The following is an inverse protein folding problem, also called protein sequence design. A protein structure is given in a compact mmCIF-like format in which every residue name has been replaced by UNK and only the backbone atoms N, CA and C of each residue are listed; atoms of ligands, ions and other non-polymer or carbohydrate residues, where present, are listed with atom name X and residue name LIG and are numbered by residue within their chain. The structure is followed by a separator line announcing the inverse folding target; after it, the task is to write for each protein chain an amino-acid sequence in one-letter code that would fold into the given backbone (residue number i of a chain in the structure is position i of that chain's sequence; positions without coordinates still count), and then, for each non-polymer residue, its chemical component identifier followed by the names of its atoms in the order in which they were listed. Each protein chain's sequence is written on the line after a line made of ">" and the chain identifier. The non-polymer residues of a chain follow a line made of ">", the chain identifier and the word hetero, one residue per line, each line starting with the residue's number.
data_IF_797086004965
#
_entry.id   IF_797086004965
#
_cell.length_a   1.000
_cell.length_b   1.000
_cell.length_c   1.000
_cell.angle_alpha   90.00
_cell.angle_beta   90.00
_cell.angle_gamma   90.00
#
_symmetry.space_group_name_H-M   'P 1'
#
loop_
_entity.id
_entity.type
_entity.pdbx_description
1 polymer ?
#
# COMPACT_ATOMS: atom_id res chain seq x y z
N UNK A 1 11.96 20.86 48.41
CA UNK A 1 10.66 21.37 48.74
C UNK A 1 9.83 20.43 47.27
N UNK A 2 9.25 19.36 48.07
CA UNK A 2 8.60 18.48 46.91
C UNK A 2 6.78 18.89 47.07
N UNK A 3 6.39 19.45 45.88
CA UNK A 3 4.98 19.76 46.06
C UNK A 3 4.78 18.56 44.54
N UNK A 4 3.46 17.66 44.62
CA UNK A 4 3.08 16.89 43.53
C UNK A 4 2.05 17.87 43.18
N UNK A 5 2.30 18.10 41.58
CA UNK A 5 1.02 18.67 40.48
C UNK A 5 1.15 18.01 39.65
N UNK A 6 0.23 17.01 39.56
CA UNK A 6 -0.45 16.51 38.93
C UNK A 6 -0.72 17.13 37.31
N UNK A 7 0.34 17.31 36.51
CA UNK A 7 0.20 17.98 35.28
C UNK A 7 0.04 16.36 34.21
N UNK A 8 -0.87 16.56 33.82
CA UNK A 8 -1.07 14.79 33.14
C UNK A 8 0.18 14.95 31.79
N UNK A 9 1.20 13.51 32.38
CA UNK A 9 1.61 12.75 31.53
C UNK A 9 0.41 12.27 30.48
N UNK A 10 0.58 13.30 29.32
CA UNK A 10 -0.25 12.80 28.13
C UNK A 10 0.27 11.47 27.51
N UNK A 11 0.14 10.30 27.41
CA UNK A 11 0.20 9.12 26.94
C UNK A 11 -0.67 9.50 26.00
N UNK A 12 0.29 9.01 24.81
CA UNK A 12 -0.05 9.68 23.29
C UNK A 12 -0.97 10.60 23.12
N UNK A 13 -0.87 11.38 22.69
CA UNK A 13 -2.54 12.82 22.15
C UNK A 13 -3.13 11.82 21.23
N UNK A 14 -3.96 11.45 21.34
CA UNK A 14 -5.27 11.63 19.71
C UNK A 14 -4.59 12.30 18.39
N UNK A 15 -4.31 12.35 17.59
CA UNK A 15 -3.80 13.55 16.22
C UNK A 15 -4.65 15.21 16.86
N UNK A 16 -6.10 14.68 17.24
CA UNK A 16 -6.59 16.75 17.23
C UNK A 16 -5.83 16.88 18.45
N UNK A 17 -5.28 16.72 19.65
CA UNK A 17 -4.42 17.16 20.52
C UNK A 17 -2.77 17.50 20.18
N UNK A 18 -2.29 16.31 19.07
CA UNK A 18 -0.87 16.43 18.60
C UNK A 18 -1.00 17.96 17.73
N UNK A 19 -1.98 17.82 16.86
CA UNK A 19 -1.92 19.31 16.00
C UNK A 19 -1.86 20.62 16.29
N UNK A 20 -2.75 20.26 18.03
CA UNK A 20 -2.80 21.62 18.78
C UNK A 20 -2.25 22.32 19.35
N UNK A 21 -1.09 21.43 20.39
CA UNK A 21 0.06 20.84 20.64
C UNK A 21 1.34 21.90 19.66
N UNK A 22 1.09 21.46 18.39
CA UNK A 22 2.08 22.01 17.10
C UNK A 22 1.80 23.66 16.72
N UNK A 23 0.88 23.97 16.72
CA UNK A 23 0.01 25.03 16.44
C UNK A 23 0.79 25.60 17.53
N UNK A 24 0.36 25.80 19.01
CA UNK A 24 0.93 26.54 20.25
C UNK A 24 2.63 26.64 19.93
N UNK A 25 3.30 25.37 19.70
CA UNK A 25 4.55 25.47 19.14
C UNK A 25 5.42 26.44 17.97
N UNK A 26 4.51 25.90 16.89
CA UNK A 26 4.71 27.49 15.81
C UNK A 26 4.19 28.42 15.93
N UNK A 27 3.45 28.59 17.11
CA UNK A 27 3.49 30.24 17.71
C UNK A 27 1.82 30.71 16.79
N UNK A 28 1.11 30.12 16.01
CA UNK A 28 0.00 30.27 15.80
C UNK A 28 -1.07 30.29 16.48
N UNK A 29 -1.21 29.70 17.69
CA UNK A 29 -1.96 29.71 19.12
C UNK A 29 -1.64 29.66 20.05
N UNK A 30 -2.30 30.55 20.97
CA UNK A 30 -1.31 30.87 22.72
C UNK A 30 -2.41 30.22 23.38
N UNK A 31 -1.87 29.48 24.92
CA UNK A 31 -2.36 29.13 25.65
C UNK A 31 -1.11 28.69 26.77
N UNK A 32 -1.17 29.66 27.43
CA UNK A 32 -0.39 29.96 28.72
C UNK A 32 -0.90 29.09 29.97
N UNK A 33 -1.73 28.28 29.88
CA UNK A 33 -2.10 27.04 30.89
C UNK A 33 -1.29 25.68 30.09
N UNK A 34 -1.07 25.58 29.04
CA UNK A 34 -0.17 24.29 28.49
C UNK A 34 0.81 24.88 28.44
N UNK A 35 1.82 23.97 29.04
CA UNK A 35 3.40 23.34 28.83
C UNK A 35 3.33 22.13 27.57
N UNK A 36 3.91 22.58 26.81
CA UNK A 36 4.21 21.83 25.50
C UNK A 36 5.84 20.97 25.41
N UNK A 37 5.32 19.90 25.12
CA UNK A 37 7.41 19.53 25.12
C UNK A 37 7.12 18.28 24.34
N UNK A 38 7.63 17.83 22.88
CA UNK A 38 7.33 17.30 22.07
C UNK A 38 9.14 16.25 21.67
N UNK A 39 9.16 14.93 22.09
CA UNK A 39 10.19 14.25 21.46
C UNK A 39 9.93 13.52 20.54
N UNK A 40 10.37 13.89 19.14
CA UNK A 40 10.36 13.19 17.87
C UNK A 40 11.17 12.92 16.99
N UNK A 41 11.19 12.49 15.96
CA UNK A 41 11.79 12.45 14.27
C UNK A 41 11.44 13.37 13.72
N UNK A 42 11.70 14.37 12.50
CA UNK A 42 11.16 14.99 11.87
C UNK A 42 10.91 14.06 10.32
N UNK A 43 11.92 13.01 10.57
CA UNK A 43 11.51 12.28 9.20
C UNK A 43 12.17 11.24 9.34
N UNK A 44 11.66 9.98 8.45
CA UNK A 44 12.08 8.35 8.84
C UNK A 44 13.41 8.31 8.20
N UNK A 45 13.96 9.17 7.26
CA UNK A 45 15.56 9.09 6.45
C UNK A 45 16.40 9.97 8.07
N UNK A 46 15.71 10.06 9.02
CA UNK A 46 16.65 10.85 10.23
C UNK A 46 17.42 9.88 10.78
N UNK A 47 17.00 8.72 10.90
CA UNK A 47 16.95 6.68 11.66
C UNK A 47 18.54 6.84 11.32
N UNK A 48 19.27 6.57 10.23
CA UNK A 48 20.42 6.69 9.82
C UNK A 48 21.51 7.32 10.23
N UNK A 49 21.30 8.60 10.82
CA UNK A 49 22.22 9.76 11.45
C UNK A 49 21.79 9.58 13.31
N UNK A 50 22.97 8.77 13.62
CA UNK A 50 23.40 8.57 14.89
C UNK A 50 22.69 10.02 15.94
N UNK A 51 23.43 11.05 15.28
CA UNK A 51 23.03 12.40 15.90
C UNK A 51 21.30 12.75 16.09
N UNK A 52 20.85 12.41 15.57
CA UNK A 52 19.76 12.53 15.16
C UNK A 52 18.41 11.37 16.44
N UNK A 53 19.10 10.53 16.83
CA UNK A 53 18.35 9.51 17.37
C UNK A 53 17.91 10.30 19.03
N UNK A 54 18.78 11.14 19.53
CA UNK A 54 18.78 11.78 20.72
C UNK A 54 17.60 12.80 20.54
N UNK A 55 16.72 13.37 19.60
CA UNK A 55 15.85 13.54 19.67
C UNK A 55 14.55 12.94 20.15
N UNK A 56 14.06 12.39 19.77
CA UNK A 56 13.07 11.40 20.14
C UNK A 56 13.31 10.79 21.26
N UNK A 57 15.17 10.44 21.80
CA UNK A 57 15.40 9.46 22.83
C UNK A 57 16.02 10.92 23.53
N UNK A 58 15.57 11.67 25.09
CA UNK A 58 16.21 12.42 25.48
C UNK A 58 17.38 11.78 26.37
N UNK A 59 16.82 11.19 26.53
CA UNK A 59 17.65 10.13 27.80
C UNK A 59 18.72 9.38 27.12
N UNK A 60 18.94 9.40 26.06
CA UNK A 60 19.97 8.53 25.65
C UNK A 60 21.35 9.05 25.95
N UNK A 61 22.05 7.44 26.51
CA UNK A 61 23.51 7.62 26.92
C UNK A 61 23.60 8.09 28.95
N UNK A 62 22.18 8.04 29.02
CA UNK A 62 22.00 8.51 30.47
C UNK A 62 20.66 7.30 31.39
N UNK A 63 19.76 6.91 30.75
CA UNK A 63 19.14 5.95 31.35
C UNK A 63 18.75 4.89 30.04
N UNK A 64 19.14 5.23 28.52
CA UNK A 64 19.12 4.41 27.79
C UNK A 64 20.55 4.06 27.02
N UNK A 65 21.22 2.82 27.21
CA UNK A 65 22.63 3.03 26.80
C UNK A 65 22.62 2.83 24.92
N UNK A 66 23.09 3.68 24.27
CA UNK A 66 23.27 3.78 22.67
C UNK A 66 23.68 2.40 22.02
N UNK A 67 24.25 1.89 22.96
CA UNK A 67 24.45 0.52 22.13
C UNK A 67 23.07 -0.37 21.95
N UNK A 68 22.80 -0.76 23.19
CA UNK A 68 21.50 -1.31 23.19
C UNK A 68 20.50 -0.89 22.46
N UNK A 69 20.33 0.77 21.92
CA UNK A 69 19.36 0.74 21.04
C UNK A 69 19.52 0.41 19.93
N UNK A 70 20.67 1.16 19.42
CA UNK A 70 21.56 0.55 17.55
C UNK A 70 21.48 -0.98 17.44
N UNK A 71 21.45 -2.09 18.68
CA UNK A 71 21.35 -3.26 18.52
C UNK A 71 19.04 -3.65 18.04
N UNK A 72 18.52 -2.84 18.64
CA UNK A 72 17.32 -2.92 18.54
C UNK A 72 16.61 -2.54 17.17
N UNK A 73 17.75 -1.37 16.62
CA UNK A 73 16.94 -0.60 15.40
C UNK A 73 17.61 -1.55 14.21
N UNK A 74 18.73 -2.44 14.31
CA UNK A 74 19.31 -3.14 13.48
C UNK A 74 18.58 -5.06 13.43
N UNK A 75 17.74 -5.27 14.38
CA UNK A 75 17.36 -6.45 14.71
C UNK A 75 15.33 -5.93 14.14
N UNK A 76 14.94 -4.91 14.68
CA UNK A 76 13.67 -4.38 14.10
C UNK A 76 13.64 -3.82 12.55
N UNK A 77 14.57 -3.49 11.56
CA UNK A 77 14.57 -3.42 10.68
C UNK A 77 14.25 -4.74 9.44
N UNK A 78 14.85 -6.09 9.96
CA UNK A 78 14.10 -7.33 9.40
C UNK A 78 13.22 -8.11 9.67
N UNK A 79 12.35 -6.93 10.54
CA UNK A 79 10.74 -7.48 10.95
C UNK A 79 9.81 -6.71 10.87
N UNK A 80 8.80 -6.57 9.57
CA UNK A 80 8.06 -5.21 9.17
C UNK A 80 7.39 -4.80 10.59
N UNK A 81 7.05 -5.53 11.23
CA UNK A 81 6.06 -5.75 12.36
C UNK A 81 6.94 -4.95 13.42
N UNK A 82 8.18 -4.98 14.20
CA UNK A 82 8.97 -4.78 15.01
C UNK A 82 9.80 -3.44 14.68
N UNK A 83 9.81 -3.16 13.26
CA UNK A 83 10.38 -1.88 12.57
C UNK A 83 8.61 -0.83 12.71
N UNK A 84 7.93 -1.51 12.47
CA UNK A 84 6.91 -0.30 12.69
C UNK A 84 6.52 -0.13 14.09
N UNK A 85 6.48 -0.92 15.05
CA UNK A 85 6.49 -0.94 16.56
C UNK A 85 7.88 0.39 17.10
N UNK A 86 9.04 -0.14 16.60
CA UNK A 86 10.25 0.88 16.56
C UNK A 86 9.93 2.21 16.43
N UNK A 87 9.38 2.04 15.16
CA UNK A 87 9.11 3.80 14.49
C UNK A 87 7.95 4.78 15.31
N UNK A 88 7.10 3.74 15.65
CA UNK A 88 5.90 4.36 16.60
C UNK A 88 5.75 4.47 18.29
N UNK A 89 6.69 3.74 18.87
CA UNK A 89 7.25 3.42 20.39
C UNK A 89 8.61 4.39 20.74
N UNK A 90 8.95 4.16 19.49
CA UNK A 90 11.00 4.69 20.27
C UNK A 90 11.65 6.06 19.26
N UNK A 91 10.37 6.41 18.69
CA UNK A 91 10.56 7.51 17.57
C UNK A 91 9.66 8.57 17.86
N UNK A 92 8.43 8.14 17.85
CA UNK A 92 7.03 8.70 17.83
C UNK A 92 6.85 9.46 16.14
N UNK A 93 7.31 8.21 15.48
CA UNK A 93 6.85 8.62 14.56
C UNK A 93 5.72 7.79 13.73
N UNK A 94 4.86 8.57 13.42
CA UNK A 94 3.24 7.89 12.89
C UNK A 94 3.35 7.10 12.15
N UNK A 95 3.22 6.15 11.95
CA UNK A 95 3.13 4.75 11.39
C UNK A 95 1.90 5.04 10.97
N UNK A 96 1.18 4.42 10.06
CA UNK A 96 -0.08 4.08 9.63
C UNK A 96 0.05 2.32 10.68
N UNK A 97 -0.99 2.03 11.09
CA UNK A 97 -1.32 1.27 12.02
C UNK A 97 -1.46 -0.35 10.86
N UNK A 98 -1.15 -0.18 10.08
CA UNK A 98 -0.60 -1.72 9.28
C UNK A 98 0.89 -1.73 9.19
N UNK A 99 1.27 -2.77 10.06
CA UNK A 99 2.57 -3.17 9.47
C UNK A 99 2.35 -4.03 8.08
N UNK A 100 3.13 -3.63 7.10
CA UNK A 100 2.99 -4.05 5.62
C UNK A 100 3.37 -5.23 6.17
N UNK A 101 2.43 -5.76 5.26
CA UNK A 101 2.63 -7.52 4.77
C UNK A 101 3.74 -7.91 4.04
N UNK A 102 4.50 -6.75 3.33
CA UNK A 102 5.67 -7.13 2.28
C UNK A 102 6.31 -5.66 2.62
N UNK A 103 7.80 -5.75 2.98
CA UNK A 103 8.82 -4.88 2.89
C UNK A 103 8.84 -4.15 1.56
N UNK A 104 9.25 -3.15 1.35
CA UNK A 104 9.44 -2.13 0.25
C UNK A 104 10.93 -2.75 -0.72
N UNK A 105 11.66 -3.51 0.16
CA UNK A 105 13.16 -4.04 0.19
C UNK A 105 12.83 -5.44 -0.87
N UNK A 106 11.63 -6.13 -0.10
CA UNK A 106 11.50 -7.22 -0.73
C UNK A 106 10.48 -7.42 -1.57
N UNK A 107 9.44 -6.49 -1.95
CA UNK A 107 9.35 -5.92 -3.80
C UNK A 107 10.11 -5.49 -4.25
N UNK A 108 10.78 -4.51 -4.16
CA UNK A 108 12.15 -4.39 -5.23
C UNK A 108 12.78 -5.15 -5.94
N UNK A 109 13.42 -6.23 -4.56
CA UNK A 109 14.18 -7.86 -4.78
C UNK A 109 13.44 -8.44 -5.94
N UNK A 110 12.08 -8.64 -5.90
CA UNK A 110 11.58 -9.45 -6.58
C UNK A 110 11.14 -8.58 -8.68
N UNK A 111 12.37 -7.64 -8.54
CA UNK A 111 12.12 -6.61 -10.15
C UNK A 111 12.62 -7.64 -11.19
N UNK A 112 12.81 -8.12 -12.21
CA UNK A 112 12.52 -8.78 -13.36
C UNK A 112 12.36 -7.89 -14.49
N UNK A 113 13.56 -7.80 -15.21
CA UNK A 113 13.49 -7.53 -16.98
C UNK A 113 12.76 -8.74 -17.76
N UNK A 114 11.59 -8.18 -18.10
CA UNK A 114 11.04 -9.15 -19.08
C UNK A 114 9.98 -8.64 -20.11
N UNK A 115 10.11 -8.88 -21.55
CA UNK A 115 8.64 -8.31 -22.15
C UNK A 115 7.45 -9.18 -21.93
N UNK A 116 6.23 -8.59 -22.15
CA UNK A 116 5.45 -9.26 -22.60
C UNK A 116 4.92 -10.18 -23.68
N UNK A 117 5.97 -10.66 -24.56
CA UNK A 117 6.58 -11.25 -25.95
C UNK A 117 7.00 -12.29 -25.47
N UNK A 118 7.43 -12.32 -24.38
CA UNK A 118 8.35 -13.33 -23.62
C UNK A 118 7.55 -14.52 -23.43
N UNK A 119 5.78 -14.16 -22.81
CA UNK A 119 5.10 -15.23 -22.64
C UNK A 119 4.05 -15.74 -23.70
N UNK A 120 4.16 -15.11 -24.82
CA UNK A 120 3.65 -15.60 -26.11
C UNK A 120 3.63 -17.29 -25.96
N UNK A 121 2.00 -18.22 -25.70
CA UNK A 121 2.03 -19.60 -25.51
C UNK A 121 2.50 -19.97 -24.35
N UNK A 122 3.12 -19.52 -22.82
CA UNK A 122 3.27 -19.85 -21.67
C UNK A 122 1.77 -20.17 -21.01
N UNK A 123 1.73 -20.53 -20.49
CA UNK A 123 0.43 -21.14 -19.19
C UNK A 123 0.55 -19.75 -18.14
N UNK A 124 -0.79 -19.24 -17.87
CA UNK A 124 -0.90 -18.51 -16.79
C UNK A 124 -2.13 -18.66 -16.63
N UNK A 125 -2.34 -18.21 -15.19
CA UNK A 125 -3.67 -17.58 -14.13
C UNK A 125 -3.72 -16.33 -14.24
N UNK A 126 -5.15 -15.42 -14.62
CA UNK A 126 -5.64 -14.74 -14.18
C UNK A 126 -6.41 -14.21 -13.12
N UNK A 127 -6.23 -13.14 -12.67
CA UNK A 127 -7.32 -12.26 -11.36
C UNK A 127 -7.78 -10.85 -12.03
N UNK A 128 -9.14 -10.74 -11.87
CA UNK A 128 -9.79 -9.93 -11.98
C UNK A 128 -10.25 -9.22 -10.80
N UNK A 129 -10.21 -7.63 -10.49
CA UNK A 129 -10.26 -6.88 -9.83
C UNK A 129 -11.32 -5.87 -10.11
N UNK A 130 -12.50 -6.41 -10.35
CA UNK A 130 -13.91 -4.96 -11.22
C UNK A 130 -14.06 -3.92 -10.27
N UNK A 131 -14.25 -3.03 -10.80
CA UNK A 131 -14.86 -1.18 -10.20
C UNK A 131 -15.94 -0.96 -11.55
N UNK A 132 -16.66 0.18 -10.86
CA UNK A 132 -17.92 0.43 -11.25
C UNK A 132 -17.84 1.74 -11.72
N UNK A 133 -17.42 3.03 -10.96
CA UNK A 133 -17.73 4.50 -11.77
C UNK A 133 -16.13 5.13 -10.78
N UNK A 134 -15.74 4.69 -9.54
CA UNK A 134 -14.61 5.91 -8.72
C UNK A 134 -13.20 5.02 -8.87
N UNK A 135 -12.86 3.48 -8.66
CA UNK A 135 -12.22 3.00 -8.76
C UNK A 135 -11.18 2.82 -10.38
N UNK A 136 -9.97 1.95 -9.62
CA UNK A 136 -9.21 1.16 -11.15
C UNK A 136 -9.82 -0.33 -10.96
N UNK A 137 -10.17 -0.67 -12.14
CA UNK A 137 -10.31 -1.94 -12.66
C UNK A 137 -8.98 -2.36 -12.85
N UNK A 138 -8.29 -3.84 -12.93
CA UNK A 138 -7.38 -4.74 -12.71
C UNK A 138 -7.70 -6.12 -13.47
N UNK A 139 -6.82 -6.21 -14.14
CA UNK A 139 -6.71 -7.68 -15.03
C UNK A 139 -4.92 -7.83 -15.10
N UNK A 140 -4.74 -9.04 -13.75
CA UNK A 140 -3.51 -9.79 -13.64
C UNK A 140 -3.42 -10.82 -14.50
N UNK A 141 -2.49 -11.07 -14.79
CA UNK A 141 -1.80 -12.55 -15.54
C UNK A 141 -0.30 -12.82 -15.15
N UNK A 142 -0.57 -13.77 -13.97
CA UNK A 142 0.77 -14.39 -13.49
C UNK A 142 1.03 -15.88 -13.88
N UNK A 143 1.82 -15.83 -14.41
CA UNK A 143 3.01 -16.71 -15.08
C UNK A 143 3.62 -17.56 -14.28
N UNK A 144 3.60 -18.80 -14.02
CA UNK A 144 4.40 -19.50 -12.66
C UNK A 144 5.46 -19.63 -13.61
N UNK A 145 7.37 -19.71 -13.10
CA UNK A 145 7.86 -19.99 -12.96
C UNK A 145 8.54 -20.66 -12.26
N UNK A 146 10.03 -21.47 -12.28
CA UNK A 146 9.98 -22.64 -11.22
C UNK A 146 10.83 -21.92 -10.00
N UNK A 147 10.85 -20.86 -9.69
CA UNK A 147 11.33 -20.26 -8.25
C UNK A 147 10.37 -18.55 -8.52
N UNK A 148 9.79 -18.53 -8.97
CA UNK A 148 8.76 -17.10 -9.26
C UNK A 148 7.78 -17.15 -9.72
N UNK A 149 6.88 -15.66 -9.39
CA UNK A 149 5.72 -15.50 -10.10
C UNK A 149 6.12 -14.43 -11.06
N UNK A 150 5.96 -14.18 -12.69
CA UNK A 150 6.16 -12.67 -13.30
C UNK A 150 4.74 -12.18 -13.77
N UNK A 151 4.78 -10.91 -13.49
CA UNK A 151 3.35 -10.41 -13.52
C UNK A 151 3.43 -9.60 -15.16
N UNK A 152 2.09 -10.02 -15.90
CA UNK A 152 1.39 -8.86 -16.85
C UNK A 152 0.26 -8.34 -16.35
N UNK A 153 -0.11 -6.94 -16.26
CA UNK A 153 -1.23 -6.34 -15.61
C UNK A 153 -1.86 -4.98 -16.49
N UNK A 154 -2.89 -5.15 -16.13
CA UNK A 154 -3.81 -4.43 -17.30
C UNK A 154 -4.43 -2.92 -16.35
N UNK A 155 -4.89 -2.17 -16.38
CA UNK A 155 -5.75 -1.21 -15.18
C UNK A 155 -5.97 -0.32 -16.26
N UNK A 156 -7.08 -0.41 -15.82
CA UNK A 156 -8.47 0.67 -16.35
C UNK A 156 -9.23 1.80 -15.18
N UNK A 157 -9.67 2.80 -15.72
CA UNK A 157 -10.32 4.13 -15.24
C UNK A 157 -11.54 4.60 -16.10
N UNK A 158 -12.79 4.83 -15.71
CA UNK A 158 -12.88 5.81 -16.30
C UNK A 158 -12.87 6.96 -16.73
N UNK A 159 -12.78 7.97 -18.07
CA UNK A 159 -12.41 8.60 -18.36
C UNK A 159 -13.13 9.78 -18.01
N UNK A 160 -14.23 10.01 -16.95
CA UNK A 160 -14.62 10.98 -16.11
C UNK A 160 -13.60 11.14 -15.02
N UNK A 161 -13.32 10.01 -14.23
CA UNK A 161 -12.32 10.21 -12.97
C UNK A 161 -11.36 11.09 -13.47
N UNK A 162 -10.91 11.63 -14.95
CA UNK A 162 -9.57 12.12 -15.10
C UNK A 162 -10.33 13.70 -14.71
N UNK A 163 -11.11 13.55 -15.00
CA UNK A 163 -11.95 15.26 -15.59
C UNK A 163 -12.57 15.82 -14.55
N UNK A 164 -12.82 14.62 -13.10
CA UNK A 164 -13.42 15.08 -11.77
C UNK A 164 -12.81 15.88 -10.80
N UNK A 165 -13.20 17.16 -10.36
CA UNK A 165 -12.61 17.86 -9.46
C UNK A 165 -12.77 17.40 -8.30
N UNK A 166 -13.52 16.15 -7.76
CA UNK A 166 -13.22 15.63 -6.65
C UNK A 166 -12.50 14.61 -6.55
N UNK A 167 -12.17 14.12 -7.44
CA UNK A 167 -10.73 13.25 -7.47
C UNK A 167 -9.58 13.84 -7.39
N UNK A 168 -9.12 13.30 -6.44
CA UNK A 168 -8.10 13.82 -5.43
C UNK A 168 -7.04 13.18 -6.13
N UNK A 169 -6.95 11.76 -7.07
CA UNK A 169 -5.87 10.87 -7.44
C UNK A 169 -5.58 11.46 -9.24
N UNK A 170 -6.53 12.60 -9.72
CA UNK A 170 -6.91 13.06 -11.02
C UNK A 170 -5.52 13.19 -12.04
N UNK A 171 -4.62 13.66 -10.88
CA UNK A 171 -2.80 14.25 -11.50
C UNK A 171 -2.06 13.27 -11.76
N UNK A 172 -2.33 11.91 -10.71
CA UNK A 172 -1.46 11.17 -10.85
C UNK A 172 -2.39 9.70 -12.03
N UNK A 173 -3.22 9.72 -11.91
CA UNK A 173 -3.69 8.95 -12.99
C UNK A 173 -3.43 9.14 -14.58
N UNK A 174 -3.72 10.94 -14.75
CA UNK A 174 -3.11 11.47 -16.01
C UNK A 174 -1.62 10.90 -16.11
N UNK A 175 -1.14 11.60 -15.64
CA UNK A 175 0.76 10.68 -15.24
C UNK A 175 0.57 9.32 -15.95
N UNK A 176 0.00 8.04 -15.14
CA UNK A 176 -0.54 6.99 -15.68
C UNK A 176 -0.71 6.57 -16.92
N UNK A 177 -1.58 7.19 -17.27
CA UNK A 177 -2.48 7.33 -18.62
C UNK A 177 -1.50 7.81 -20.08
N UNK A 178 -0.60 8.55 -19.52
CA UNK A 178 0.58 9.10 -20.12
C UNK A 178 1.26 8.40 -20.06
N UNK A 179 2.20 7.38 -19.10
CA UNK A 179 2.81 6.43 -19.07
C UNK A 179 2.51 4.93 -19.95
N UNK A 180 1.50 5.16 -19.91
CA UNK A 180 0.84 3.97 -20.07
C UNK A 180 0.52 2.46 -19.48
N UNK A 181 0.76 2.79 -18.09
CA UNK A 181 0.80 2.05 -17.16
C UNK A 181 -1.19 1.80 -16.79
N UNK A 182 -2.07 3.23 -17.34
CA UNK A 182 -3.49 3.10 -17.20
C UNK A 182 -4.28 3.37 -18.49
N UNK A 183 -5.52 2.47 -18.63
CA UNK A 183 -6.38 2.73 -19.52
C UNK A 183 -7.48 3.54 -19.69
N UNK A 184 -7.85 4.24 -20.09
CA UNK A 184 -9.17 4.45 -19.89
C UNK A 184 -10.49 4.28 -20.70
N UNK A 185 -11.66 4.00 -20.48
CA UNK A 185 -13.12 3.54 -20.48
C UNK A 185 -13.76 4.94 -20.87
N UNK A 186 -14.68 4.68 -22.00
CA UNK A 186 -14.99 5.83 -22.38
C UNK A 186 -16.51 5.85 -21.21
N UNK A 187 -16.82 7.75 -21.25
CA UNK A 187 -17.93 7.85 -19.74
C UNK A 187 -17.40 8.14 -18.55
N UNK A 188 -18.66 7.70 -17.82
CA UNK A 188 -18.52 7.93 -16.64
C UNK A 188 -18.22 6.39 -15.77
N UNK A 189 -18.44 5.13 -16.92
CA UNK A 189 -18.40 3.86 -15.58
C UNK A 189 -17.12 3.38 -16.51
N UNK A 190 -16.69 2.09 -15.41
CA UNK A 190 -15.87 1.02 -16.28
C UNK A 190 -16.99 0.20 -17.61
N UNK A 191 -15.96 0.07 -18.94
CA UNK A 191 -16.81 -0.48 -19.70
C UNK A 191 -16.21 -1.89 -19.74
N UNK A 192 -16.83 -2.99 -19.47
CA UNK A 192 -17.04 -4.61 -19.14
C UNK A 192 -16.80 -5.07 -20.56
N UNK A 193 -17.33 -4.55 -21.96
CA UNK A 193 -16.95 -5.10 -22.80
C UNK A 193 -15.38 -4.95 -23.69
N UNK A 194 -14.85 -3.63 -23.23
CA UNK A 194 -13.77 -3.64 -23.28
C UNK A 194 -12.67 -4.40 -22.70
N UNK A 195 -13.13 -4.52 -21.69
CA UNK A 195 -12.18 -5.44 -20.92
C UNK A 195 -12.17 -6.73 -21.32
N UNK A 196 -13.67 -7.47 -21.66
CA UNK A 196 -13.80 -8.56 -21.96
C UNK A 196 -12.80 -8.80 -23.26
N UNK A 197 -13.58 -7.76 -24.22
CA UNK A 197 -12.46 -8.04 -25.70
C UNK A 197 -10.92 -7.83 -25.72
N UNK A 198 -10.11 -7.39 -24.72
CA UNK A 198 -8.76 -7.39 -24.29
C UNK A 198 -8.64 -8.40 -23.83
N UNK A 199 -9.49 -9.10 -22.88
CA UNK A 199 -9.10 -10.43 -22.41
C UNK A 199 -8.64 -11.63 -23.01
N UNK A 200 -9.63 -11.67 -24.26
CA UNK A 200 -9.80 -12.61 -25.57
C UNK A 200 -8.96 -12.24 -26.17
N UNK A 201 -8.41 -10.69 -26.78
CA UNK A 201 -7.17 -10.73 -27.10
C UNK A 201 -6.15 -11.07 -26.47
N UNK A 202 -6.18 -11.04 -25.41
CA UNK A 202 -4.50 -11.89 -24.33
C UNK A 202 -4.55 -13.12 -24.43
N UNK A 203 -6.03 -13.77 -24.49
CA UNK A 203 -6.03 -15.20 -24.93
C UNK A 203 -5.47 -15.88 -25.73
N UNK A 204 -5.24 -15.08 -27.03
CA UNK A 204 -5.08 -15.40 -28.24
C UNK A 204 -3.44 -15.85 -28.11
N UNK A 205 -2.72 -14.96 -26.97
CA UNK A 205 -1.53 -14.54 -26.72
C UNK A 205 -0.80 -15.71 -25.94
N UNK A 206 -1.74 -15.62 -24.75
CA UNK A 206 -1.23 -16.71 -23.61
C UNK A 206 -2.40 -18.19 -23.43
N UNK A 207 -1.73 -18.85 -22.51
CA UNK A 207 -2.62 -20.30 -22.20
C UNK A 207 -3.25 -19.57 -21.25
N UNK A 208 -4.03 -19.08 -20.86
CA UNK A 208 -4.75 -18.89 -19.71
C UNK A 208 -5.61 -20.37 -19.08
N UNK A 209 -5.42 -20.41 -18.04
CA UNK A 209 -5.80 -21.79 -17.66
C UNK A 209 -7.26 -21.60 -16.37
N UNK A 210 -6.93 -20.48 -16.50
CA UNK A 210 -7.93 -20.03 -14.91
C UNK A 210 -8.11 -18.94 -14.85
N UNK A 211 -9.06 -18.10 -14.88
CA UNK A 211 -9.65 -16.53 -14.31
C UNK A 211 -10.07 -16.27 -13.10
N UNK A 212 -9.56 -16.35 -11.79
CA UNK A 212 -10.42 -15.62 -10.87
C UNK A 212 -10.91 -14.20 -10.14
N UNK A 213 -11.95 -14.01 -10.32
CA UNK A 213 -12.58 -12.94 -9.93
C UNK A 213 -13.28 -13.07 -8.29
N UNK A 214 -13.52 -11.96 -7.77
CA UNK A 214 -14.57 -11.26 -7.35
C UNK A 214 -15.92 -11.41 -7.45
N UNK A 215 -16.93 -12.07 -6.76
CA UNK A 215 -18.13 -12.14 -6.94
C UNK A 215 -19.02 -10.90 -6.74
N UNK A 216 -18.73 -9.87 -6.40
CA UNK A 216 -19.30 -8.59 -6.45
C UNK A 216 -19.24 -8.11 -8.30
N UNK A 217 -20.63 -7.64 -8.50
CA UNK A 217 -20.88 -7.06 -9.67
C UNK A 217 -19.85 -7.60 -11.30
N UNK A 218 -19.69 -8.76 -10.96
CA UNK A 218 -19.14 -9.53 -11.75
C UNK A 218 -19.62 -10.76 -13.37
N UNK A 219 -21.40 -10.69 -12.55
CA UNK A 219 -21.85 -11.92 -12.98
C UNK A 219 -22.06 -11.91 -14.33
N UNK A 220 -21.99 -10.90 -14.91
CA UNK A 220 -22.31 -10.66 -17.09
C UNK A 220 -21.07 -11.01 -17.13
N UNK A 221 -19.45 -10.67 -16.58
CA UNK A 221 -18.41 -10.60 -17.56
C UNK A 221 -18.55 -12.16 -17.87
N UNK A 222 -18.40 -12.70 -16.45
CA UNK A 222 -18.35 -14.21 -16.40
C UNK A 222 -19.41 -14.99 -17.33
N UNK A 223 -20.38 -14.83 -17.49
CA UNK A 223 -21.23 -15.39 -18.25
C UNK A 223 -20.58 -15.24 -19.74
N UNK A 224 -19.99 -13.96 -20.58
CA UNK A 224 -19.32 -13.58 -21.57
C UNK A 224 -18.25 -14.54 -21.50
N UNK A 225 -17.57 -14.36 -20.66
CA UNK A 225 -15.97 -15.56 -20.73
C UNK A 225 -16.38 -16.57 -21.12
N UNK A 226 -17.44 -17.22 -19.81
CA UNK A 226 -17.04 -18.24 -20.19
C UNK A 226 -17.85 -18.66 -21.41
N UNK A 227 -18.54 -17.89 -22.25
CA UNK A 227 -19.22 -18.46 -23.29
C UNK A 227 -18.19 -18.54 -24.58
N UNK A 228 -17.11 -18.16 -24.10
CA UNK A 228 -15.75 -17.45 -25.16
C UNK A 228 -14.89 -18.59 -24.99
N UNK A 229 -15.54 -19.59 -24.04
CA UNK A 229 -14.61 -21.05 -23.53
C UNK A 229 -13.46 -20.93 -22.56
N UNK A 230 -13.24 -19.95 -21.85
CA UNK A 230 -12.33 -19.82 -20.96
C UNK A 230 -12.77 -20.07 -19.73
N UNK A 231 -12.04 -20.49 -18.92
CA UNK A 231 -12.39 -21.03 -17.08
C UNK A 231 -12.69 -20.02 -16.38
N UNK A 232 -13.68 -19.31 -15.80
CA UNK A 232 -13.98 -18.71 -14.86
C UNK A 232 -14.64 -18.96 -13.64
N UNK A 233 -13.58 -18.65 -12.76
CA UNK A 233 -14.09 -19.47 -11.53
C UNK A 233 -14.01 -17.78 -10.01
N UNK A 234 -15.27 -18.05 -9.01
CA UNK A 234 -15.79 -16.88 -8.39
C UNK A 234 -15.01 -17.19 -7.40
N UNK A 235 -13.40 -16.17 -6.89
CA UNK A 235 -12.64 -16.45 -5.89
C UNK A 235 -13.14 -15.09 -4.89
N UNK A 236 -13.76 -15.83 -3.65
CA UNK A 236 -14.00 -14.32 -2.77
C UNK A 236 -13.43 -14.17 -1.73
N UNK A 237 -12.88 -12.54 -1.54
CA UNK A 237 -12.29 -12.22 -1.29
C UNK A 237 -12.10 -11.80 0.37
N UNK A 238 -12.27 -13.25 1.01
CA UNK A 238 -12.33 -13.12 2.66
C UNK A 238 -11.42 -13.77 3.06
N UNK A 239 -10.99 -13.29 4.41
CA UNK A 239 -9.63 -13.51 5.09
C UNK A 239 -9.38 -15.49 4.95
N UNK A 240 -10.40 -16.37 4.63
CA UNK A 240 -10.19 -17.33 5.27
C UNK A 240 -9.54 -17.99 3.49
N UNK A 241 -9.83 -17.34 2.07
CA UNK A 241 -9.08 -17.71 1.16
C UNK A 241 -7.77 -16.87 0.85
N UNK A 242 -7.72 -15.71 1.37
CA UNK A 242 -6.68 -14.72 1.21
C UNK A 242 -5.31 -15.27 2.49
N UNK A 243 -5.84 -15.21 3.45
CA UNK A 243 -4.79 -15.22 4.70
C UNK A 243 -4.13 -16.28 4.51
N UNK A 244 -4.23 -17.67 3.94
CA UNK A 244 -3.43 -18.50 3.37
C UNK A 244 -1.59 -18.24 2.78
N UNK A 245 -2.15 -17.57 1.50
CA UNK A 245 -1.40 -17.21 0.54
C UNK A 245 -0.34 -15.65 1.65
N UNK A 246 -0.98 -14.95 2.09
CA UNK A 246 -0.42 -13.86 3.19
C UNK A 246 0.38 -14.60 4.12
N UNK A 247 0.26 -15.72 4.61
CA UNK A 247 0.84 -16.47 5.58
C UNK A 247 2.24 -17.24 5.30
N UNK A 248 2.09 -17.28 3.89
CA UNK A 248 3.28 -18.32 3.41
C UNK A 248 4.50 -17.30 2.50
N UNK A 249 4.47 -16.05 2.88
CA UNK A 249 5.80 -14.82 2.02
C UNK A 249 7.04 -15.25 3.31
#
# INVERSE_FOLDING_TARGET
>A
MLLPRRGAMLFQPVNSTYDYCCQILNGEEQNESLFVLIYELDEDGELDDKHNLVKANPNLNVSVESHALNDTIKKARGIPSQWTEMLTKRFNIWCQGQTPWMGEGTWADCQRDYKETDFKGQTCYAGMDLSSTNDITSVCYTFPQHNALLLVSRHYIPEAQLQSPANKNRAIYHQWVRSGWLRTTKGDCIDYDLIRDNILKDSEQFEIKLIGFDTWNSTHLRTQLQGAGLDVEPFPQTYMRLSPVAKSA
#
